data_IF_717985974190
#
_entry.id   IF_717985974190
#
_cell.length_a   1.000
_cell.length_b   1.000
_cell.length_c   1.000
_cell.angle_alpha   90.00
_cell.angle_beta   90.00
_cell.angle_gamma   90.00
#
_symmetry.space_group_name_H-M   'P 1'
#
loop_
_entity.id
_entity.type
_entity.pdbx_description
1 polymer ?
#
# COMPACT_ATOMS: atom_id res chain seq x y z
N UNK A 1 -16.85 -26.89 -50.80
CA UNK A 1 -16.41 -26.53 -48.80
C UNK A 1 -16.08 -25.17 -48.92
N UNK A 2 -16.52 -23.86 -48.62
CA UNK A 2 -15.83 -22.61 -47.82
C UNK A 2 -15.27 -23.00 -47.17
N UNK A 3 -13.89 -22.42 -47.04
CA UNK A 3 -13.13 -22.44 -45.79
C UNK A 3 -13.93 -21.16 -45.03
N UNK A 4 -13.68 -20.91 -43.22
CA UNK A 4 -14.24 -19.86 -42.63
C UNK A 4 -13.91 -18.34 -42.62
N UNK A 5 -13.89 -17.19 -42.79
CA UNK A 5 -13.69 -16.17 -42.51
C UNK A 5 -12.73 -15.87 -41.77
N UNK A 6 -11.85 -15.50 -41.26
CA UNK A 6 -11.23 -14.52 -40.30
C UNK A 6 -11.68 -13.38 -40.20
N UNK A 7 -12.39 -13.53 -38.97
CA UNK A 7 -12.84 -12.18 -38.08
C UNK A 7 -11.74 -11.20 -37.41
N UNK A 8 -10.41 -10.46 -37.09
CA UNK A 8 -10.16 -10.20 -37.18
C UNK A 8 -10.91 -8.35 -37.00
N UNK A 9 -11.29 -7.91 -36.38
CA UNK A 9 -12.12 -6.75 -36.04
C UNK A 9 -11.15 -5.94 -35.55
N UNK A 10 -10.95 -5.03 -36.65
CA UNK A 10 -9.79 -4.17 -37.46
C UNK A 10 -10.88 -2.55 -36.22
N UNK A 11 -9.77 -2.88 -35.92
CA UNK A 11 -10.35 -0.62 -35.04
C UNK A 11 -10.88 0.30 -36.27
N UNK A 12 -11.34 0.46 -36.60
CA UNK A 12 -11.18 1.80 -37.23
C UNK A 12 -10.92 3.12 -37.05
N UNK A 13 -9.71 3.37 -36.92
CA UNK A 13 -8.88 4.68 -36.49
C UNK A 13 -10.00 6.25 -36.66
N UNK A 14 -10.98 6.26 -37.45
CA UNK A 14 -11.94 7.16 -37.84
C UNK A 14 -13.38 7.18 -37.16
N UNK A 15 -13.23 5.90 -35.81
CA UNK A 15 -14.73 6.39 -35.38
C UNK A 15 -14.66 7.30 -34.50
N UNK A 16 -15.55 8.47 -34.61
CA UNK A 16 -15.65 9.59 -33.49
C UNK A 16 -15.58 8.83 -32.58
N UNK A 17 -14.80 9.46 -31.37
CA UNK A 17 -14.57 9.40 -29.93
C UNK A 17 -16.34 9.14 -29.71
N UNK A 18 -16.62 8.64 -28.48
CA UNK A 18 -18.25 8.56 -27.80
C UNK A 18 -18.38 9.70 -27.67
N UNK A 19 -19.05 10.65 -28.16
CA UNK A 19 -20.04 11.78 -27.67
C UNK A 19 -20.15 11.77 -26.24
N UNK A 20 -19.56 12.73 -25.65
CA UNK A 20 -19.36 12.98 -24.17
C UNK A 20 -18.25 11.37 -23.25
N UNK A 21 -17.22 11.98 -23.69
CA UNK A 21 -16.15 11.16 -22.47
C UNK A 21 -16.80 12.46 -21.55
N UNK A 22 -16.56 12.22 -19.93
CA UNK A 22 -17.25 13.15 -19.00
C UNK A 22 -16.07 13.93 -18.65
N UNK A 23 -15.19 14.73 -19.00
CA UNK A 23 -13.90 14.96 -18.36
C UNK A 23 -13.85 16.45 -18.23
N UNK A 24 -14.18 17.02 -19.16
CA UNK A 24 -14.52 18.58 -19.31
C UNK A 24 -15.65 18.52 -18.00
N UNK A 25 -16.63 17.75 -17.84
CA UNK A 25 -17.89 17.94 -17.36
C UNK A 25 -17.50 17.39 -15.72
N UNK A 26 -16.48 17.00 -15.14
CA UNK A 26 -16.01 16.19 -14.14
C UNK A 26 -15.27 17.86 -13.74
N UNK A 27 -14.08 17.99 -14.68
CA UNK A 27 -13.32 19.71 -14.30
C UNK A 27 -13.94 20.74 -14.12
N UNK A 28 -15.18 20.62 -14.48
CA UNK A 28 -16.44 21.55 -14.29
C UNK A 28 -17.08 21.81 -13.26
N UNK A 29 -17.56 20.00 -12.54
CA UNK A 29 -17.87 19.85 -11.01
C UNK A 29 -16.94 20.28 -10.52
N UNK A 30 -15.46 19.93 -10.51
CA UNK A 30 -14.48 20.24 -9.40
C UNK A 30 -14.25 21.84 -9.49
N UNK A 31 -13.92 22.61 -10.36
CA UNK A 31 -14.31 23.94 -10.51
C UNK A 31 -14.85 24.68 -9.46
N UNK A 32 -16.52 24.15 -9.58
CA UNK A 32 -17.50 24.41 -8.66
C UNK A 32 -17.58 24.30 -7.58
N UNK A 33 -16.65 23.14 -6.93
CA UNK A 33 -16.49 22.85 -5.93
C UNK A 33 -16.86 21.87 -5.12
N UNK A 34 -17.42 20.98 -6.74
CA UNK A 34 -18.46 19.62 -6.19
C UNK A 34 -17.48 18.22 -6.63
N UNK A 35 -18.10 17.84 -6.44
CA UNK A 35 -17.42 15.98 -6.34
C UNK A 35 -17.62 15.31 -7.75
N UNK A 36 -17.18 14.77 -8.45
CA UNK A 36 -18.09 13.42 -8.81
C UNK A 36 -18.09 12.31 -8.43
N UNK A 37 -19.15 11.56 -9.34
CA UNK A 37 -19.65 10.47 -8.45
C UNK A 37 -18.64 9.18 -8.88
N UNK A 38 -18.31 8.27 -8.20
CA UNK A 38 -17.36 7.20 -8.29
C UNK A 38 -17.62 6.69 -9.67
N UNK A 39 -18.85 6.06 -9.82
CA UNK A 39 -18.74 5.79 -11.50
C UNK A 39 -18.39 6.23 -12.61
N UNK A 40 -18.36 7.95 -12.27
CA UNK A 40 -18.21 8.35 -13.28
C UNK A 40 -16.73 8.61 -13.47
N UNK A 41 -16.04 8.23 -11.76
CA UNK A 41 -14.67 8.77 -12.06
C UNK A 41 -14.02 7.23 -12.12
N UNK A 42 -14.34 6.26 -12.38
CA UNK A 42 -14.09 4.95 -12.56
C UNK A 42 -13.73 4.85 -14.06
N UNK A 43 -14.91 5.63 -15.05
CA UNK A 43 -15.47 5.46 -16.31
C UNK A 43 -14.56 5.69 -16.49
N UNK A 44 -13.87 7.36 -16.03
CA UNK A 44 -13.24 8.31 -16.87
C UNK A 44 -11.44 7.85 -17.05
N UNK A 45 -10.79 7.05 -15.87
CA UNK A 45 -10.13 6.67 -15.55
C UNK A 45 -9.75 5.03 -16.54
N UNK A 46 -10.54 4.42 -16.49
CA UNK A 46 -10.97 3.30 -17.47
C UNK A 46 -10.23 4.07 -18.77
N UNK A 47 -11.09 4.70 -19.35
CA UNK A 47 -11.03 5.48 -20.50
C UNK A 47 -9.40 5.94 -20.78
N UNK A 48 -9.02 6.34 -19.33
CA UNK A 48 -7.75 6.45 -19.82
C UNK A 48 -6.35 5.88 -19.94
N UNK A 49 -6.66 4.36 -18.84
CA UNK A 49 -5.82 3.43 -19.01
C UNK A 49 -5.77 2.74 -20.47
N UNK A 50 -7.10 2.48 -20.72
CA UNK A 50 -7.53 1.92 -22.44
C UNK A 50 -6.59 2.81 -23.69
N UNK A 51 -6.40 4.20 -23.04
CA UNK A 51 -5.93 5.27 -23.92
C UNK A 51 -7.11 6.11 -24.97
N UNK A 52 -8.15 5.81 -24.52
CA UNK A 52 -9.60 6.46 -25.22
C UNK A 52 -9.21 8.56 -24.65
N UNK A 53 -8.61 8.66 -24.05
CA UNK A 53 -8.69 10.12 -22.97
C UNK A 53 -7.25 10.46 -23.32
N UNK A 54 -7.36 11.83 -24.02
CA UNK A 54 -6.19 12.28 -23.50
C UNK A 54 -5.00 12.74 -22.55
N UNK A 55 -3.92 12.59 -22.30
CA UNK A 55 -3.58 12.83 -20.93
C UNK A 55 -3.05 14.14 -20.33
N UNK A 56 -3.15 15.08 -21.46
CA UNK A 56 -3.23 16.71 -21.05
C UNK A 56 -4.22 16.91 -20.57
N UNK A 57 -5.65 16.39 -20.97
CA UNK A 57 -6.69 17.11 -20.69
C UNK A 57 -7.00 16.12 -18.83
N UNK A 58 -6.59 14.60 -18.96
CA UNK A 58 -7.07 13.96 -17.47
C UNK A 58 -5.73 14.41 -16.41
N UNK A 59 -4.35 15.42 -17.31
CA UNK A 59 -3.99 16.47 -15.89
C UNK A 59 -4.51 17.59 -15.39
N UNK A 60 -4.85 18.21 -16.48
CA UNK A 60 -6.18 18.60 -15.86
C UNK A 60 -6.82 18.59 -14.44
N UNK A 61 -7.74 17.56 -15.10
CA UNK A 61 -8.59 16.87 -13.86
C UNK A 61 -8.22 16.44 -12.72
N UNK A 62 -6.28 15.74 -12.83
CA UNK A 62 -5.75 15.34 -11.83
C UNK A 62 -4.98 16.78 -10.59
N UNK A 63 -5.26 17.74 -11.57
CA UNK A 63 -4.53 18.90 -11.12
C UNK A 63 -5.89 19.54 -9.83
N UNK A 64 -7.13 19.44 -10.83
CA UNK A 64 -8.49 20.24 -10.45
C UNK A 64 -8.53 19.25 -8.86
N UNK A 65 -8.91 17.78 -8.79
CA UNK A 65 -8.82 17.03 -8.02
C UNK A 65 -8.87 16.98 -6.88
N UNK A 66 -6.86 17.34 -7.06
CA UNK A 66 -5.75 17.43 -5.73
C UNK A 66 -6.25 19.38 -5.31
N UNK A 67 -6.71 20.27 -6.06
CA UNK A 67 -7.15 21.15 -5.71
C UNK A 67 -8.67 21.56 -4.48
N UNK A 68 -9.04 21.04 -5.16
CA UNK A 68 -10.93 20.75 -4.72
C UNK A 68 -10.35 19.80 -3.39
N UNK A 69 -9.46 19.21 -3.21
CA UNK A 69 -9.51 17.81 -2.05
C UNK A 69 -10.54 16.58 -2.56
N UNK A 70 -9.66 15.31 -2.47
CA UNK A 70 -10.15 13.58 -2.97
C UNK A 70 -10.84 13.39 -1.60
N UNK A 71 -12.62 13.33 -1.64
CA UNK A 71 -13.15 12.55 -1.85
C UNK A 71 -13.41 10.86 -1.70
N UNK A 72 -14.34 10.23 -0.67
CA UNK A 72 -14.13 8.87 -0.81
C UNK A 72 -14.67 8.06 -2.27
N UNK A 73 -15.65 9.26 -2.84
CA UNK A 73 -16.26 8.42 -4.40
C UNK A 73 -15.41 8.69 -5.17
N UNK A 74 -14.01 9.77 -4.65
CA UNK A 74 -13.14 9.45 -6.09
C UNK A 74 -11.99 9.06 -5.53
N UNK A 75 -11.45 8.47 -5.01
CA UNK A 75 -10.51 7.42 -4.39
C UNK A 75 -11.29 5.87 -4.96
N UNK A 76 -12.12 5.83 -4.71
CA UNK A 76 -13.12 4.21 -4.79
C UNK A 76 -13.15 4.49 -6.16
N UNK A 77 -13.55 5.19 -6.87
CA UNK A 77 -13.33 5.29 -8.30
C UNK A 77 -12.50 4.78 -9.20
N UNK A 78 -11.45 5.70 -8.49
CA UNK A 78 -9.39 5.52 -9.18
C UNK A 78 -9.09 3.82 -8.71
N UNK A 79 -9.41 3.54 -7.68
CA UNK A 79 -9.19 2.09 -6.91
C UNK A 79 -10.11 0.60 -7.86
N UNK A 80 -11.38 1.25 -8.38
CA UNK A 80 -12.21 -0.01 -8.88
C UNK A 80 -11.15 0.26 -10.11
N UNK A 81 -11.19 1.47 -10.74
CA UNK A 81 -10.76 1.13 -12.90
C UNK A 81 -9.36 0.46 -12.29
N UNK A 82 -8.42 1.10 -11.37
CA UNK A 82 -7.44 0.11 -11.26
C UNK A 82 -7.72 -1.29 -11.10
N UNK A 83 -8.31 -1.42 -10.53
CA UNK A 83 -8.43 -3.25 -9.82
C UNK A 83 -9.41 -4.15 -10.86
N UNK A 84 -10.01 -3.58 -12.00
CA UNK A 84 -10.31 -4.07 -12.93
C UNK A 84 -9.44 -4.60 -14.27
N UNK A 85 -8.46 -3.69 -13.85
CA UNK A 85 -7.02 -4.06 -14.90
C UNK A 85 -6.18 -4.18 -14.41
N UNK A 86 -5.84 -4.84 -12.78
CA UNK A 86 -4.61 -5.28 -12.41
C UNK A 86 -4.94 -6.85 -13.08
N UNK A 87 -3.85 -7.18 -12.44
CA UNK A 87 -3.09 -8.59 -12.98
C UNK A 87 -2.84 -9.15 -11.45
N UNK A 88 -4.01 -10.12 -10.87
CA UNK A 88 -4.38 -10.49 -10.20
C UNK A 88 -3.53 -12.02 -9.85
N UNK A 89 -3.09 -12.22 -8.03
CA UNK A 89 -2.65 -13.49 -7.44
C UNK A 89 -3.73 -14.47 -7.14
N UNK A 90 -4.03 -15.05 -7.40
CA UNK A 90 -4.21 -16.21 -7.16
C UNK A 90 -4.15 -16.90 -5.79
N UNK A 91 -5.23 -17.13 -4.50
CA UNK A 91 -4.57 -17.68 -3.72
C UNK A 91 -5.68 -18.59 -2.81
N UNK A 92 -6.03 -19.25 -1.67
CA UNK A 92 -6.84 -20.12 -1.21
C UNK A 92 -6.97 -19.60 0.02
N UNK A 93 -6.14 -18.77 0.15
CA UNK A 93 -6.30 -18.24 2.44
C UNK A 93 -7.45 -17.18 2.22
N UNK A 94 -7.82 -17.67 3.14
CA UNK A 94 -9.17 -16.88 3.78
C UNK A 94 -9.04 -15.57 4.22
N UNK A 95 -8.01 -15.51 5.10
CA UNK A 95 -7.50 -14.12 5.32
C UNK A 95 -5.47 -13.92 4.78
N UNK A 96 -5.74 -13.02 4.14
CA UNK A 96 -4.54 -12.08 3.61
C UNK A 96 -4.22 -10.87 3.92
N UNK A 97 -3.11 -10.74 4.59
CA UNK A 97 -2.91 -9.08 5.55
C UNK A 97 -1.83 -8.16 4.52
N UNK A 98 -1.69 -7.23 4.25
CA UNK A 98 -1.04 -6.28 3.56
C UNK A 98 -0.46 -4.83 4.50
N UNK A 99 0.86 -4.47 4.69
CA UNK A 99 0.97 -3.53 5.29
C UNK A 99 1.45 -2.01 4.59
N UNK A 100 0.79 -1.79 3.78
CA UNK A 100 1.36 -0.90 2.78
C UNK A 100 0.73 0.25 2.87
N UNK A 101 1.83 1.52 3.33
CA UNK A 101 1.27 3.06 3.32
C UNK A 101 1.54 3.54 2.20
N UNK A 102 0.84 4.96 2.17
CA UNK A 102 0.71 5.90 1.04
C UNK A 102 2.17 6.06 0.45
N UNK A 103 3.27 6.40 1.96
CA UNK A 103 4.28 6.35 1.50
C UNK A 103 4.46 8.41 1.85
N UNK A 104 5.61 8.60 1.56
CA UNK A 104 5.98 10.25 1.11
C UNK A 104 5.45 10.63 2.80
N UNK A 105 5.98 10.56 3.88
CA UNK A 105 5.82 10.98 5.33
C UNK A 105 7.05 12.35 5.62
N UNK A 106 8.14 11.37 4.49
CA UNK A 106 9.41 12.68 4.67
C UNK A 106 10.33 12.21 5.85
N UNK A 107 10.10 11.08 6.42
CA UNK A 107 10.51 10.93 8.17
C UNK A 107 12.09 10.08 7.38
N UNK A 108 12.07 9.70 6.76
CA UNK A 108 13.05 9.03 6.14
C UNK A 108 13.52 7.30 6.68
N UNK A 109 12.58 7.11 7.17
CA UNK A 109 12.85 5.77 8.12
C UNK A 109 13.32 4.63 7.34
N UNK A 110 13.79 3.70 8.10
CA UNK A 110 13.67 2.22 7.32
C UNK A 110 12.05 1.29 6.94
N UNK A 111 12.43 0.45 6.18
CA UNK A 111 11.27 0.29 5.62
C UNK A 111 10.59 -0.52 6.49
N UNK A 112 9.88 -0.27 7.96
CA UNK A 112 9.40 -0.35 8.76
C UNK A 112 7.87 -1.37 8.35
N UNK A 113 6.97 -0.96 7.55
CA UNK A 113 6.14 -1.61 7.26
C UNK A 113 6.60 -3.46 6.13
N UNK A 114 7.58 -3.39 5.75
CA UNK A 114 7.95 -4.51 5.15
C UNK A 114 8.86 -4.92 6.36
N UNK A 115 9.46 -4.59 7.00
CA UNK A 115 9.83 -5.56 8.40
C UNK A 115 8.82 -6.30 9.30
N UNK A 116 7.53 -5.13 9.41
CA UNK A 116 6.50 -5.50 9.84
C UNK A 116 5.74 -6.36 9.43
N UNK A 117 5.60 -7.16 7.77
CA UNK A 117 4.93 -8.00 6.89
C UNK A 117 5.83 -9.22 7.35
N UNK A 118 7.22 -9.05 7.73
CA UNK A 118 7.84 -10.48 7.64
C UNK A 118 7.85 -10.82 8.99
N UNK A 119 7.22 -10.01 9.92
CA UNK A 119 7.59 -10.62 11.27
C UNK A 119 5.87 -10.89 11.12
N UNK A 120 4.80 -10.51 10.82
CA UNK A 120 2.80 -10.77 10.96
C UNK A 120 3.30 -12.29 9.79
N UNK A 121 3.93 -12.67 8.73
CA UNK A 121 4.10 -13.56 8.37
C UNK A 121 5.03 -14.98 8.94
N UNK A 122 6.15 -14.66 9.69
CA UNK A 122 6.52 -15.06 10.97
C UNK A 122 5.71 -15.92 11.94
N UNK A 123 4.96 -14.79 12.51
CA UNK A 123 3.66 -14.81 13.51
C UNK A 123 2.21 -16.11 12.90
N UNK A 124 2.60 -16.43 11.24
CA UNK A 124 1.81 -17.42 10.76
C UNK A 124 0.61 -16.83 10.17
N UNK A 125 0.40 -15.54 10.24
CA UNK A 125 -0.86 -15.14 9.16
C UNK A 125 -0.13 -14.84 7.15
N UNK A 126 -1.07 -15.10 6.47
CA UNK A 126 -0.66 -14.90 5.05
C UNK A 126 -0.51 -13.57 4.94
N UNK A 127 0.67 -12.90 4.33
CA UNK A 127 0.70 -11.56 3.98
C UNK A 127 1.39 -11.77 2.54
N UNK A 128 0.68 -11.16 1.74
CA UNK A 128 0.80 -10.20 0.32
C UNK A 128 1.43 -8.91 0.37
N UNK A 129 2.33 -8.76 0.71
CA UNK A 129 2.89 -6.80 0.59
C UNK A 129 2.72 -6.17 -1.10
N UNK A 130 1.55 -5.53 -0.93
CA UNK A 130 1.71 -5.07 -2.56
C UNK A 130 2.87 -3.80 -1.87
N UNK A 131 3.66 -3.27 -2.74
CA UNK A 131 4.84 -2.13 -2.89
C UNK A 131 5.26 -2.07 -4.02
N UNK A 132 6.28 -0.81 -3.94
CA UNK A 132 7.35 -0.06 -5.18
C UNK A 132 8.48 -0.02 -5.03
N UNK A 133 9.40 0.55 -6.05
CA UNK A 133 10.45 0.86 -5.75
C UNK A 133 10.24 2.30 -5.54
N UNK A 134 11.35 3.28 -4.48
CA UNK A 134 11.63 4.39 -3.98
C UNK A 134 11.01 5.54 -5.50
N UNK A 135 10.49 6.61 -5.32
CA UNK A 135 9.90 7.72 -5.95
C UNK A 135 10.29 8.91 -5.32
N UNK A 136 10.11 9.31 -4.24
CA UNK A 136 10.63 10.33 -3.48
C UNK A 136 11.18 10.05 -2.04
N UNK A 137 11.01 9.07 -1.47
CA UNK A 137 11.69 8.32 -0.67
C UNK A 137 12.85 7.73 -0.82
N UNK A 138 14.09 7.48 0.62
CA UNK A 138 15.55 6.95 0.61
C UNK A 138 15.26 5.38 -0.21
N UNK A 139 14.25 5.26 0.16
CA UNK A 139 14.24 3.73 -0.17
C UNK A 139 13.02 2.90 -0.15
N UNK A 140 12.64 2.31 -1.42
CA UNK A 140 11.15 1.47 -1.25
C UNK A 140 11.52 0.51 -0.71
N UNK A 141 10.35 -0.55 -0.99
CA UNK A 141 9.90 -2.02 -0.51
C UNK A 141 10.51 -2.76 -1.26
N UNK A 142 10.65 -2.46 -2.60
CA UNK A 142 11.19 -3.64 -3.65
C UNK A 142 13.07 -3.32 -3.50
N UNK A 143 13.21 -1.75 -3.36
CA UNK A 143 14.49 -2.00 -3.34
C UNK A 143 15.33 -2.56 -1.85
N UNK A 144 14.72 -2.69 -0.63
CA UNK A 144 15.00 -3.32 0.13
C UNK A 144 14.97 -4.63 -0.01
N UNK A 145 13.98 -5.51 -0.19
CA UNK A 145 13.36 -6.73 -0.69
C UNK A 145 14.44 -7.32 -1.45
N UNK A 146 15.09 -6.69 -2.62
CA UNK A 146 16.06 -6.91 -3.71
C UNK A 146 17.72 -7.35 -2.39
N UNK A 147 18.21 -6.44 -1.94
CA UNK A 147 18.98 -6.36 -0.43
C UNK A 147 19.26 -7.59 -0.20
N UNK A 148 17.47 -8.05 0.22
CA UNK A 148 17.54 -9.42 1.29
C UNK A 148 17.38 -10.60 -0.01
N UNK A 149 17.70 -9.79 -1.07
CA UNK A 149 17.89 -11.56 -1.89
C UNK A 149 16.81 -11.92 -2.23
N UNK A 150 15.39 -11.10 -2.28
CA UNK A 150 13.89 -12.01 -2.80
C UNK A 150 14.39 -11.26 -4.18
N UNK A 151 13.57 -12.08 -4.85
CA UNK A 151 13.57 -11.53 -6.28
C UNK A 151 12.41 -10.78 -6.51
N UNK A 152 12.12 -9.99 -7.00
CA UNK A 152 10.98 -9.11 -7.04
C UNK A 152 10.74 -8.66 -8.56
N UNK A 153 10.95 -8.87 -9.72
CA UNK A 153 10.32 -9.13 -10.88
C UNK A 153 10.13 -10.24 -11.48
N UNK A 154 9.85 -11.45 -11.10
CA UNK A 154 9.31 -12.17 -11.20
C UNK A 154 7.69 -11.98 -11.75
N UNK A 155 7.38 -13.05 -12.67
CA UNK A 155 5.61 -13.03 -12.92
C UNK A 155 4.75 -12.81 -12.29
N UNK A 156 3.92 -12.55 -12.34
CA UNK A 156 2.84 -12.99 -11.22
C UNK A 156 2.32 -13.63 -10.82
N UNK A 157 2.72 -15.29 -10.92
CA UNK A 157 2.53 -16.16 -10.98
C UNK A 157 3.67 -16.90 -9.67
N UNK A 158 4.53 -15.85 -9.75
CA UNK A 158 5.99 -15.95 -8.73
C UNK A 158 5.01 -15.43 -7.32
N UNK A 159 4.40 -14.45 -7.03
CA UNK A 159 3.74 -14.27 -5.88
C UNK A 159 2.94 -15.26 -5.36
N UNK A 160 1.82 -15.29 -6.73
CA UNK A 160 1.27 -16.65 -6.49
C UNK A 160 1.28 -18.16 -5.56
N UNK A 161 2.73 -18.47 -6.09
CA UNK A 161 3.30 -19.58 -5.49
C UNK A 161 4.06 -19.22 -3.88
N UNK A 162 5.04 -17.80 -3.69
CA UNK A 162 5.47 -17.53 -2.90
C UNK A 162 3.94 -17.08 -1.60
N UNK A 163 2.90 -17.03 -1.82
CA UNK A 163 1.71 -16.52 -1.33
C UNK A 163 1.80 -18.22 -0.59
N UNK A 164 1.19 -18.67 -1.20
CA UNK A 164 1.06 -20.44 -1.18
C UNK A 164 1.75 -21.14 -0.66
N UNK A 165 3.14 -21.18 -0.61
CA UNK A 165 4.34 -21.78 -0.44
C UNK A 165 5.24 -21.32 1.34
N UNK A 166 5.24 -20.19 0.77
CA UNK A 166 5.85 -19.82 2.21
C UNK A 166 4.94 -19.04 3.10
N UNK A 167 3.85 -18.18 2.41
CA UNK A 167 2.85 -17.41 3.40
C UNK A 167 3.16 -15.89 3.41
N UNK A 168 4.31 -15.80 2.74
CA UNK A 168 4.41 -14.48 2.54
C UNK A 168 5.05 -14.17 0.86
N UNK A 169 4.25 -12.85 0.09
CA UNK A 169 4.23 -12.46 -1.29
C UNK A 169 4.57 -11.20 -1.19
N UNK A 170 5.83 -10.77 -2.23
CA UNK A 170 6.03 -9.61 -2.64
C UNK A 170 5.15 -9.14 -3.50
N UNK A 171 4.12 -8.27 -4.48
CA UNK A 171 4.08 -7.99 -5.24
C UNK A 171 3.90 -6.48 -5.70
N UNK A 172 4.89 -6.58 -6.63
CA UNK A 172 5.56 -5.49 -7.63
C UNK A 172 4.40 -4.55 -8.20
N UNK A 173 4.17 -3.25 -7.89
CA UNK A 173 3.33 -2.86 -8.56
C UNK A 173 3.54 -2.33 -9.88
N UNK A 174 4.38 -2.18 -10.59
CA UNK A 174 4.48 -2.02 -12.35
C UNK A 174 3.91 -3.71 -13.14
N UNK A 175 4.56 -5.02 -12.21
CA UNK A 175 4.16 -6.19 -12.45
C UNK A 175 2.70 -6.17 -12.64
N UNK A 176 2.31 -5.86 -11.35
CA UNK A 176 0.41 -6.03 -11.60
C UNK A 176 0.00 -5.06 -11.93
N UNK A 177 -0.28 -3.61 -12.04
CA UNK A 177 -0.81 -2.76 -12.37
C UNK A 177 0.06 -2.37 -14.05
N UNK A 178 -0.24 -3.05 -14.99
CA UNK A 178 0.76 -2.51 -15.90
C UNK A 178 0.05 -1.83 -16.57
N UNK A 179 -1.02 -1.17 -17.31
CA UNK A 179 -1.85 0.11 -17.54
C UNK A 179 -1.91 1.12 -16.59
N UNK A 180 -0.77 1.29 -15.26
CA UNK A 180 -0.19 2.45 -15.05
C UNK A 180 1.01 3.31 -15.34
N UNK A 181 1.76 2.16 -16.23
CA UNK A 181 3.01 2.72 -17.05
C UNK A 181 2.33 4.07 -18.22
N UNK A 182 1.17 3.95 -18.67
CA UNK A 182 0.71 5.02 -19.21
C UNK A 182 0.56 6.49 -18.23
N UNK A 183 0.02 6.10 -17.13
CA UNK A 183 -0.11 7.68 -16.51
C UNK A 183 1.43 8.05 -15.39
N UNK A 184 2.52 6.94 -15.49
CA UNK A 184 3.68 7.24 -15.07
C UNK A 184 4.39 8.61 -15.25
N UNK A 185 4.45 8.63 -16.93
CA UNK A 185 5.05 10.26 -17.36
C UNK A 185 4.62 11.29 -16.48
N UNK A 186 3.06 11.46 -16.94
CA UNK A 186 2.38 12.20 -16.58
C UNK A 186 2.47 12.74 -14.70
N UNK A 187 2.07 11.87 -13.88
CA UNK A 187 2.25 11.88 -12.87
C UNK A 187 3.72 12.56 -12.80
N UNK A 188 5.19 12.21 -13.15
CA UNK A 188 6.11 12.53 -12.88
C UNK A 188 6.17 14.17 -13.02
N UNK A 189 5.37 14.38 -14.31
CA UNK A 189 5.47 15.60 -15.07
C UNK A 189 5.11 16.55 -13.90
N UNK A 190 3.66 16.08 -13.21
CA UNK A 190 2.68 17.14 -12.48
C UNK A 190 3.97 17.12 -11.38
N UNK A 191 4.63 17.13 -10.88
CA UNK A 191 5.51 17.21 -9.65
C UNK A 191 4.59 17.57 -8.23
N UNK A 192 3.59 16.85 -8.06
CA UNK A 192 2.84 17.31 -7.00
C UNK A 192 2.01 15.91 -6.69
N UNK A 193 1.52 15.86 -5.55
CA UNK A 193 1.19 14.61 -4.84
C UNK A 193 -0.47 14.51 -5.99
N UNK A 194 -1.03 13.67 -6.15
CA UNK A 194 -2.34 13.35 -7.06
C UNK A 194 -3.36 12.12 -5.78
N UNK A 195 -4.82 11.90 -6.43
CA UNK A 195 -5.12 10.66 -6.45
C UNK A 195 -4.49 9.20 -6.22
N UNK A 196 -3.44 8.86 -7.04
CA UNK A 196 -2.66 8.06 -7.46
C UNK A 196 -1.91 7.58 -6.05
N UNK A 197 -1.63 8.75 -5.58
CA UNK A 197 -1.13 8.29 -3.78
C UNK A 197 -1.45 8.03 -2.94
N UNK A 198 -3.15 8.00 -3.20
CA UNK A 198 -3.66 7.13 -1.90
C UNK A 198 -4.25 5.64 -2.22
N UNK A 199 -4.38 5.71 -3.54
CA UNK A 199 -5.09 4.40 -3.95
C UNK A 199 -4.05 3.09 -3.74
N UNK A 200 -2.80 3.21 -4.03
CA UNK A 200 -1.74 2.05 -3.78
C UNK A 200 -2.16 1.15 -3.36
N UNK A 201 -2.65 1.37 -1.63
CA UNK A 201 -2.93 -0.03 -0.61
C UNK A 201 -4.39 -0.21 -0.96
N UNK A 202 -5.03 0.30 -1.70
CA UNK A 202 -5.96 -0.46 -2.12
C UNK A 202 -6.47 -1.32 -3.48
N UNK A 203 -5.73 -1.28 -3.97
CA UNK A 203 -5.37 -2.27 -5.35
C UNK A 203 -4.90 -3.15 -4.97
N UNK A 204 -4.28 -3.69 -3.71
CA UNK A 204 -3.89 -4.97 -3.40
C UNK A 204 -3.55 -5.99 -4.77
N UNK A 205 -3.07 -6.84 -5.37
CA UNK A 205 -3.33 -7.68 -6.19
C UNK A 205 -3.80 -9.10 -5.84
N UNK A 206 -3.44 -9.61 -4.70
CA UNK A 206 -4.15 -10.84 -3.95
C UNK A 206 -5.72 -10.43 -3.16
N UNK A 207 -5.61 -9.09 -3.21
CA UNK A 207 -7.31 -9.09 -2.31
C UNK A 207 -7.06 -8.68 -1.23
N UNK A 208 -5.91 -8.27 -0.78
CA UNK A 208 -5.91 -8.45 1.05
C UNK A 208 -7.19 -8.27 1.35
N UNK A 209 -7.33 -9.09 2.75
CA UNK A 209 -8.77 -8.68 3.69
C UNK A 209 -8.46 -8.06 4.64
N UNK A 210 -7.32 -7.81 5.19
CA UNK A 210 -7.18 -7.30 6.11
C UNK A 210 -5.78 -6.32 5.74
N UNK A 211 -6.26 -4.94 6.22
CA UNK A 211 -4.73 -4.03 5.73
C UNK A 211 -4.34 -2.91 7.34
N UNK A 212 -3.30 -2.92 7.18
CA UNK A 212 -2.85 -1.50 8.01
C UNK A 212 -2.01 -0.73 7.04
N UNK A 213 -2.73 1.12 6.66
CA UNK A 213 -2.41 1.54 5.69
C UNK A 213 -1.92 2.93 6.43
N UNK A 214 -0.80 3.37 6.33
CA UNK A 214 -0.17 4.58 6.67
C UNK A 214 -0.93 5.23 5.88
N UNK A 215 -1.36 6.30 6.39
CA UNK A 215 -1.34 7.94 5.83
C UNK A 215 -0.73 8.86 6.61
N UNK A 216 0.56 9.63 5.59
CA UNK A 216 0.45 10.23 6.07
C UNK A 216 0.41 12.09 6.33
N UNK A 217 -0.85 12.60 5.28
CA UNK A 217 -1.69 13.41 4.61
C UNK A 217 -2.86 13.00 5.49
N UNK A 218 -3.21 13.78 6.86
CA UNK A 218 -4.58 13.54 7.58
C UNK A 218 -5.51 13.55 7.26
N UNK A 219 -5.79 14.85 6.21
CA UNK A 219 -7.14 15.04 5.42
C UNK A 219 -7.75 13.99 4.54
N UNK A 220 -6.91 13.12 4.16
CA UNK A 220 -7.28 12.29 3.34
C UNK A 220 -7.66 10.83 4.15
N UNK A 221 -7.90 10.43 5.28
CA UNK A 221 -7.63 9.10 5.90
C UNK A 221 -8.87 8.47 6.01
N UNK A 222 -9.78 9.52 6.05
CA UNK A 222 -11.28 9.07 6.02
C UNK A 222 -11.35 8.19 4.92
N UNK A 223 -11.61 9.20 3.69
CA UNK A 223 -11.70 9.00 2.66
C UNK A 223 -10.84 7.30 1.87
N UNK A 224 -9.93 7.49 2.26
CA UNK A 224 -8.85 6.08 2.23
C UNK A 224 -9.54 4.94 2.82
N UNK A 225 -9.68 4.88 4.24
CA UNK A 225 -10.77 3.84 4.64
C UNK A 225 -11.88 3.59 4.81
N UNK A 226 -13.08 4.40 4.06
CA UNK A 226 -13.93 4.07 3.31
C UNK A 226 -13.98 3.30 2.24
N UNK A 227 -12.92 4.00 1.00
CA UNK A 227 -12.90 3.57 -0.22
C UNK A 227 -12.08 2.04 -0.09
N UNK A 228 -11.13 2.05 0.92
CA UNK A 228 -10.83 0.84 1.08
C UNK A 228 -11.87 -0.62 1.53
N UNK A 229 -12.76 -0.03 1.78
CA UNK A 229 -14.08 -0.93 2.48
C UNK A 229 -14.88 -1.45 0.75
N UNK A 230 -15.74 0.09 0.43
CA UNK A 230 -15.65 -0.26 -1.44
C UNK A 230 -15.20 -1.57 -1.48
N UNK A 231 -13.64 -1.19 -1.59
CA UNK A 231 -13.41 -2.12 -2.49
C UNK A 231 -13.34 -3.88 -1.99
N UNK A 232 -13.84 -4.11 -0.88
CA UNK A 232 -14.06 -5.24 -0.25
C UNK A 232 -12.96 -5.90 0.21
N UNK A 233 -12.23 -4.90 1.16
CA UNK A 233 -11.42 -5.32 2.31
C UNK A 233 -12.30 -5.89 3.59
N UNK A 234 -11.85 -6.74 4.60
CA UNK A 234 -12.92 -7.00 5.51
C UNK A 234 -12.77 -6.44 6.87
N UNK A 235 -11.28 -5.62 7.40
CA UNK A 235 -10.99 -4.54 8.36
C UNK A 235 -9.75 -3.80 7.75
N UNK A 236 -9.64 -2.60 7.68
CA UNK A 236 -8.86 -1.46 7.42
C UNK A 236 -8.36 -0.34 8.32
N UNK A 237 -6.60 -0.82 8.74
CA UNK A 237 -6.44 0.19 9.78
C UNK A 237 -6.33 1.17 9.38
N UNK A 238 -6.44 2.36 9.12
CA UNK A 238 -5.89 3.52 8.47
C UNK A 238 -4.93 4.16 9.61
N UNK A 239 -3.65 4.12 9.71
CA UNK A 239 -2.62 4.77 10.90
C UNK A 239 -2.36 6.27 9.90
N UNK A 240 -1.90 7.16 11.15
CA UNK A 240 -1.20 8.29 11.27
C UNK A 240 -0.61 8.89 12.57
N UNK A 241 0.43 9.12 12.41
CA UNK A 241 1.19 9.92 13.95
C UNK A 241 1.48 11.40 13.46
N UNK A 242 1.20 11.89 13.96
CA UNK A 242 1.60 13.13 13.96
C UNK A 242 2.67 13.34 15.20
N UNK A 243 4.07 14.02 14.80
CA UNK A 243 5.19 13.95 15.23
C UNK A 243 5.17 15.88 15.88
N UNK A 244 5.50 15.89 16.97
CA UNK A 244 5.57 16.89 17.58
C UNK A 244 6.80 17.53 17.34
N UNK A 245 7.25 18.02 15.73
CA UNK A 245 8.41 18.20 15.30
C UNK A 245 8.42 19.77 15.33
N UNK A 246 7.50 20.47 15.39
CA UNK A 246 7.08 21.76 15.27
C UNK A 246 8.24 22.92 16.18
N UNK A 247 9.33 23.03 15.77
CA UNK A 247 9.72 24.28 16.12
C UNK A 247 8.95 25.67 16.41
N UNK A 248 8.96 26.77 17.58
CA UNK A 248 8.50 27.37 17.87
C UNK A 248 8.20 28.54 17.12
N UNK A 249 6.76 28.53 16.46
CA UNK A 249 6.24 29.35 15.49
C UNK A 249 5.87 28.48 14.17
N UNK A 250 5.93 27.19 14.19
CA UNK A 250 5.63 27.06 12.67
C UNK A 250 3.78 26.45 13.00
N UNK A 251 3.22 26.72 11.67
CA UNK A 251 1.86 26.72 11.44
C UNK A 251 1.23 25.06 11.82
N UNK A 252 0.32 25.00 12.54
CA UNK A 252 -0.26 23.19 13.11
C UNK A 252 -0.21 22.24 11.71
N UNK A 253 -0.39 23.12 10.94
CA UNK A 253 -0.98 22.12 9.36
C UNK A 253 0.46 21.83 8.74
N UNK A 254 1.62 21.97 9.22
CA UNK A 254 3.00 21.77 8.79
C UNK A 254 3.51 20.32 9.64
N UNK A 255 2.72 20.12 10.74
CA UNK A 255 3.29 19.11 11.46
C UNK A 255 4.19 17.85 10.76
N UNK A 256 5.23 17.31 10.81
CA UNK A 256 5.54 16.09 10.24
C UNK A 256 4.95 14.82 10.53
N UNK A 257 4.51 13.84 9.97
CA UNK A 257 3.33 12.98 10.05
C UNK A 257 3.90 11.24 9.80
N UNK A 258 4.47 10.64 10.44
CA UNK A 258 4.82 9.26 10.43
C UNK A 258 3.31 8.73 10.04
N UNK A 259 3.85 8.10 8.53
CA UNK A 259 2.95 7.03 8.04
C UNK A 259 2.69 5.97 8.44
N UNK A 260 2.62 5.57 10.15
CA UNK A 260 3.25 3.88 10.78
C UNK A 260 2.52 4.26 12.20
N UNK A 261 2.69 3.15 13.30
CA UNK A 261 2.14 3.04 14.23
C UNK A 261 3.31 3.68 15.14
N UNK A 262 3.12 4.89 15.87
CA UNK A 262 4.21 5.10 16.44
C UNK A 262 4.66 4.61 17.64
N UNK A 263 5.84 4.72 18.23
CA UNK A 263 6.85 4.77 19.20
C UNK A 263 7.01 6.21 20.15
N UNK A 264 6.68 7.46 19.25
CA UNK A 264 6.65 8.78 19.82
C UNK A 264 6.04 9.75 20.20
N UNK A 265 5.13 9.05 20.08
CA UNK A 265 3.67 9.83 20.54
C UNK A 265 2.20 8.99 20.69
N UNK A 266 1.23 9.70 19.90
CA UNK A 266 -0.45 9.18 19.64
C UNK A 266 -0.07 9.14 18.08
N UNK A 267 -0.93 8.08 18.04
CA UNK A 267 -0.97 7.04 16.21
C UNK A 267 -2.85 7.37 16.44
N UNK A 268 -3.43 8.27 15.65
CA UNK A 268 -4.88 8.47 14.85
C UNK A 268 -5.13 7.03 14.09
N UNK A 269 -5.83 6.01 14.51
CA UNK A 269 -6.30 5.15 14.25
C UNK A 269 -7.78 4.98 13.73
N UNK A 270 -8.12 5.20 12.49
CA UNK A 270 -9.54 4.69 11.39
C UNK A 270 -9.63 3.47 11.67
N UNK A 271 -10.75 2.58 11.94
CA UNK A 271 -10.50 1.19 12.10
C UNK A 271 -12.14 0.97 11.48
N UNK A 272 -11.92 0.37 10.40
CA UNK A 272 -13.22 0.03 9.65
C UNK A 272 -13.48 -1.26 9.06
N UNK A 273 -14.49 -2.04 10.02
CA UNK A 273 -14.65 -3.32 9.90
C UNK A 273 -16.51 -3.57 9.84
N UNK A 274 -16.58 -4.82 9.56
CA UNK A 274 -18.47 -5.51 9.67
C UNK A 274 -18.88 -4.48 10.62
N UNK A 275 -18.41 -4.05 11.50
CA UNK A 275 -19.17 -3.07 12.56
C UNK A 275 -19.09 -2.05 12.48
N UNK A 276 -18.81 -1.26 11.36
CA UNK A 276 -18.52 -0.38 11.32
C UNK A 276 -17.68 0.45 11.54
N UNK A 277 -17.44 1.82 11.57
CA UNK A 277 -16.09 2.61 11.72
C UNK A 277 -15.79 3.28 13.10
N UNK A 278 -14.57 3.06 13.82
CA UNK A 278 -14.31 2.93 14.96
C UNK A 278 -12.78 4.13 14.96
N UNK A 279 -12.77 5.05 15.78
CA UNK A 279 -11.47 5.52 15.96
C UNK A 279 -10.97 5.45 17.69
N UNK A 280 -9.53 4.97 17.16
CA UNK A 280 -8.90 4.58 18.42
C UNK A 280 -7.87 6.06 18.23
N UNK A 281 -7.22 6.18 19.27
CA UNK A 281 -5.81 7.08 19.78
C UNK A 281 -5.04 5.91 20.51
N UNK A 282 -3.86 5.33 19.82
CA UNK A 282 -2.88 4.39 20.45
C UNK A 282 -1.49 5.36 20.71
N UNK A 283 -1.17 4.91 21.61
CA UNK A 283 0.41 4.90 22.19
C UNK A 283 1.14 3.67 22.37
N UNK A 284 2.40 4.03 22.57
CA UNK A 284 3.19 2.53 23.23
C UNK A 284 2.51 1.78 24.23
N UNK A 285 2.17 2.40 24.93
CA UNK A 285 1.57 1.78 26.27
C UNK A 285 0.49 1.29 26.00
N UNK A 286 -0.46 1.63 25.24
CA UNK A 286 -1.49 0.00 24.90
C UNK A 286 -0.94 -0.73 24.38
N UNK A 287 0.18 -0.92 23.88
CA UNK A 287 0.96 -2.41 23.51
C UNK A 287 1.35 -3.13 24.56
N UNK A 288 1.72 -2.16 25.75
CA UNK A 288 2.56 -2.39 26.79
C UNK A 288 4.11 -2.16 26.47
N UNK A 289 4.57 -1.68 25.79
CA UNK A 289 5.41 -0.74 25.12
C UNK A 289 5.75 0.73 25.98
N UNK A 290 6.72 1.55 26.21
CA UNK A 290 7.35 2.90 26.93
C UNK A 290 7.46 3.44 25.28
N UNK A 291 6.29 4.37 25.69
CA UNK A 291 6.52 5.92 24.25
C UNK A 291 8.28 6.40 25.00
N UNK A 292 8.48 6.54 23.20
CA UNK A 292 10.37 7.17 23.41
C UNK A 292 10.32 8.35 22.86
N UNK A 293 11.62 8.92 23.45
CA UNK A 293 11.21 10.74 23.51
C UNK A 293 11.40 10.69 21.75
N UNK A 294 10.94 11.36 21.37
CA UNK A 294 10.96 12.31 19.86
C UNK A 294 12.28 12.18 18.85
N UNK A 295 13.38 12.40 19.78
CA UNK A 295 14.64 12.33 19.49
C UNK A 295 15.24 11.09 18.92
N UNK A 296 14.61 9.79 19.48
CA UNK A 296 14.68 8.77 18.98
C UNK A 296 14.57 8.32 17.75
N UNK A 297 13.72 9.18 16.97
CA UNK A 297 13.05 9.35 15.47
C UNK A 297 14.82 8.94 14.96
N UNK A 298 15.57 9.56 14.98
CA UNK A 298 16.74 9.73 14.24
C UNK A 298 16.99 8.67 14.56
N UNK A 299 16.76 7.41 15.35
CA UNK A 299 17.60 6.29 15.12
C UNK A 299 16.81 4.88 13.92
N UNK A 300 15.72 5.73 13.72
CA UNK A 300 15.12 5.08 12.99
C UNK A 300 15.58 5.25 11.21
N UNK A 301 16.33 6.56 11.23
CA UNK A 301 16.27 6.74 9.66
C UNK A 301 17.65 6.12 8.97
N UNK A 302 17.40 6.13 7.35
CA UNK A 302 18.42 5.44 6.84
C UNK A 302 19.17 6.00 5.64
N UNK A 303 20.08 6.27 5.01
CA UNK A 303 20.33 6.68 3.73
C UNK A 303 20.04 6.17 2.36
N UNK A 304 19.49 4.65 2.54
CA UNK A 304 19.42 3.83 1.57
C UNK A 304 18.78 2.31 1.82
N UNK A 305 18.65 1.77 0.59
CA UNK A 305 17.89 0.43 0.72
C UNK A 305 19.10 -0.42 1.32
N UNK A 306 20.36 -0.22 1.40
CA UNK A 306 21.42 -1.39 1.96
C UNK A 306 21.21 -1.17 3.54
N UNK A 307 21.42 -0.09 3.99
CA UNK A 307 21.04 0.22 5.37
C UNK A 307 19.57 0.15 5.99
N UNK A 308 18.68 0.09 4.85
CA UNK A 308 16.98 -0.36 5.73
C UNK A 308 17.60 -1.98 5.61
N UNK A 309 17.72 -2.56 4.35
CA UNK A 309 17.93 -4.24 4.61
C UNK A 309 18.68 -4.60 6.10
N UNK A 310 19.74 -3.72 6.55
CA UNK A 310 20.91 -4.42 7.20
C UNK A 310 20.09 -3.86 8.37
N UNK A 311 19.10 -2.80 8.82
CA UNK A 311 18.32 -2.64 10.20
C UNK A 311 17.25 -3.58 10.26
N UNK A 312 16.59 -4.12 9.01
CA UNK A 312 15.80 -4.93 8.51
C UNK A 312 15.95 -6.63 9.82
N UNK A 313 17.55 -6.77 9.08
CA UNK A 313 18.17 -8.07 9.78
C UNK A 313 18.56 -8.11 10.71
N UNK A 314 19.48 -6.73 11.51
CA UNK A 314 19.04 -6.50 13.23
C UNK A 314 17.94 -6.98 13.80
N UNK A 315 16.58 -6.32 13.48
CA UNK A 315 15.29 -6.22 13.86
C UNK A 315 15.23 -8.15 14.16
N UNK A 316 15.61 -8.81 12.81
CA UNK A 316 15.09 -10.51 12.79
C UNK A 316 16.12 -11.10 13.48
N UNK A 317 17.01 -10.71 13.94
CA UNK A 317 18.20 -11.19 14.71
C UNK A 317 17.82 -11.37 16.57
N UNK A 318 16.90 -10.71 16.03
CA UNK A 318 16.58 -10.16 17.82
C UNK A 318 17.22 -8.67 18.81
N UNK A 319 17.91 -8.22 17.89
CA UNK A 319 18.72 -6.89 18.15
C UNK A 319 17.45 -6.00 18.98
N UNK A 320 17.88 -5.22 20.36
CA UNK A 320 16.97 -4.84 21.38
C UNK A 320 16.71 -2.98 20.72
N UNK A 321 15.83 -2.59 20.66
CA UNK A 321 16.08 -0.78 20.62
C UNK A 321 14.80 -0.26 19.73
N UNK A 322 14.42 1.03 19.44
CA UNK A 322 13.47 1.59 18.86
C UNK A 322 13.09 0.78 17.07
N UNK A 323 14.02 0.22 16.72
CA UNK A 323 13.67 -0.08 15.07
C UNK A 323 12.96 -1.40 15.34
N UNK A 324 13.12 -2.70 16.57
CA UNK A 324 12.88 -3.39 17.11
C UNK A 324 11.07 -3.06 17.34
N UNK A 325 11.15 -2.33 18.16
CA UNK A 325 9.97 -1.75 18.78
C UNK A 325 8.93 -1.46 17.99
N UNK A 326 9.16 -0.53 16.89
CA UNK A 326 8.46 0.15 15.95
C UNK A 326 8.36 -0.92 15.04
N UNK A 327 8.75 -2.07 15.03
CA UNK A 327 8.01 -3.06 13.75
C UNK A 327 6.97 -4.44 14.66
N UNK A 328 7.11 -4.14 15.94
CA UNK A 328 6.62 -5.04 16.42
C UNK A 328 5.45 -4.37 16.96
N UNK A 329 5.49 -2.98 17.24
CA UNK A 329 4.03 -2.54 17.05
C UNK A 329 3.38 -2.29 15.70
N UNK A 330 3.90 -2.31 14.71
CA UNK A 330 3.12 -2.58 13.18
C UNK A 330 2.56 -3.39 12.88
N UNK A 331 3.46 -4.85 13.35
CA UNK A 331 2.99 -6.26 13.14
C UNK A 331 1.83 -6.34 14.16
N UNK A 332 2.02 -5.93 15.91
CA UNK A 332 0.97 -6.17 16.07
C UNK A 332 -0.31 -5.72 15.65
N UNK A 333 -0.59 -4.31 15.10
CA UNK A 333 -1.55 -3.57 14.47
C UNK A 333 -2.08 -4.42 13.48
N UNK A 334 -1.37 -4.86 12.95
CA UNK A 334 -1.85 -5.83 11.75
C UNK A 334 -2.24 -7.32 12.53
N UNK A 335 -1.45 -7.98 12.80
CA UNK A 335 -2.52 -9.33 13.75
C UNK A 335 -3.31 -9.37 14.93
N UNK A 336 -3.62 -7.51 15.29
CA UNK A 336 -4.59 -7.45 16.15
C UNK A 336 -5.90 -7.37 14.94
N UNK A 337 -5.90 -6.29 13.80
CA UNK A 337 -6.90 -6.53 13.49
C UNK A 337 -7.16 -7.63 12.04
N UNK A 338 -6.78 -8.74 12.25
CA UNK A 338 -6.58 -9.90 11.17
C UNK A 338 -7.94 -10.76 12.38
N UNK A 339 -7.57 -10.38 13.53
CA UNK A 339 -8.61 -10.96 14.93
C UNK A 339 -7.58 -12.11 15.19
N UNK A 340 -6.06 -12.00 14.92
CA UNK A 340 -5.44 -13.32 15.38
C UNK A 340 -4.85 -13.54 17.03
N UNK A 341 -4.97 -12.58 17.51
CA UNK A 341 -4.86 -11.69 18.84
C UNK A 341 -6.05 -10.87 19.78
N UNK A 342 -6.80 -11.27 20.94
CA UNK A 342 -8.00 -10.50 20.90
C UNK A 342 -7.75 -9.29 21.70
N UNK A 343 -6.27 -8.54 22.27
CA UNK A 343 -5.55 -7.25 22.40
C UNK A 343 -4.79 -7.15 21.78
N UNK A 344 -4.38 -5.69 22.10
CA UNK A 344 -2.83 -5.11 21.30
C UNK A 344 -1.63 -6.01 22.21
N UNK A 345 -1.62 -6.00 23.78
CA UNK A 345 -0.36 -6.54 24.18
C UNK A 345 -0.65 -7.83 23.91
N UNK A 346 -1.51 -8.45 23.80
CA UNK A 346 -1.25 -10.23 23.31
C UNK A 346 -0.78 -10.31 21.68
N UNK A 347 -1.40 -9.19 21.09
CA UNK A 347 -0.70 -8.97 19.30
C UNK A 347 0.90 -8.86 19.31
N UNK A 348 1.31 -8.07 20.39
CA UNK A 348 2.40 -7.80 20.86
C UNK A 348 3.53 -8.96 21.01
N UNK A 349 2.98 -9.78 21.96
CA UNK A 349 3.65 -10.52 22.56
C UNK A 349 3.66 -11.96 21.48
N UNK A 350 3.16 -11.87 20.42
CA UNK A 350 3.15 -12.92 18.81
C UNK A 350 3.85 -12.56 18.36
N UNK A 351 4.12 -10.59 17.78
CA UNK A 351 5.11 -10.60 17.23
C UNK A 351 6.65 -10.35 17.07
N UNK A 352 6.81 -10.34 19.03
CA UNK A 352 7.82 -10.48 19.68
C UNK A 352 8.57 -12.29 19.44
N UNK A 353 7.66 -12.90 19.60
CA UNK A 353 7.66 -14.26 19.69
C UNK A 353 8.29 -14.77 18.32
N UNK A 354 7.67 -14.53 17.27
CA UNK A 354 8.45 -14.40 15.66
C UNK A 354 9.42 -13.90 15.54
N UNK A 355 10.08 -12.77 16.20
CA UNK A 355 11.28 -12.37 16.00
C UNK A 355 12.32 -13.58 16.81
N UNK A 356 11.96 -13.87 18.46
CA UNK A 356 13.10 -14.24 19.15
C UNK A 356 12.86 -15.84 19.17
N UNK A 357 12.00 -16.64 18.30
CA UNK A 357 12.19 -17.84 17.90
C UNK A 357 12.77 -18.07 16.57
N UNK A 358 12.57 -17.03 15.72
CA UNK A 358 13.59 -17.09 14.70
C UNK A 358 12.44 -17.33 13.09
N UNK A 359 11.16 -17.36 13.33
CA UNK A 359 9.95 -17.50 12.55
C UNK A 359 10.07 -16.66 11.45
N UNK A 360 10.25 -15.24 12.11
CA UNK A 360 10.37 -14.33 10.85
C UNK A 360 11.28 -14.45 10.00
N UNK A 361 12.85 -14.49 11.04
CA UNK A 361 14.18 -14.85 9.64
C UNK A 361 13.80 -15.87 8.96
N UNK A 362 13.13 -16.72 9.21
CA UNK A 362 13.13 -18.15 8.73
C UNK A 362 11.87 -17.79 7.06
N UNK A 363 10.76 -16.85 7.37
CA UNK A 363 9.85 -16.46 6.37
C UNK A 363 10.46 -15.57 5.30
N UNK A 364 11.48 -14.63 5.68
CA UNK A 364 12.51 -13.82 4.75
C UNK A 364 13.52 -15.28 3.94
N UNK A 365 14.39 -15.54 4.63
CA UNK A 365 14.62 -16.48 3.71
C UNK A 365 13.99 -17.61 3.26
N UNK A 366 12.59 -17.99 3.30
CA UNK A 366 12.56 -19.09 2.77
C UNK A 366 11.51 -18.32 1.08
N UNK A 367 10.99 -16.77 1.85
CA UNK A 367 10.77 -16.36 0.38
C UNK A 367 12.08 -15.76 -0.56
N UNK A 368 13.06 -15.38 -0.03
CA UNK A 368 14.28 -14.72 -0.88
C UNK A 368 14.51 -16.52 -1.51
N UNK A 369 14.62 -17.82 -0.90
CA UNK A 369 14.78 -19.13 -1.88
C UNK A 369 13.40 -19.16 -2.70
N UNK A 370 12.11 -19.49 -2.43
CA UNK A 370 11.21 -19.42 -2.92
C UNK A 370 11.25 -18.38 -5.09
N UNK A 371 11.67 -17.42 -3.92
CA UNK A 371 11.91 -16.32 -5.11
C UNK A 371 12.46 -16.28 -6.33
N UNK A 372 13.88 -16.83 -6.22
CA UNK A 372 14.42 -17.51 -6.95
C UNK A 372 14.59 -18.67 -7.56
N UNK A 373 13.81 -19.57 -7.14
CA UNK A 373 14.11 -21.14 -7.44
C UNK A 373 13.06 -21.11 -9.27
N UNK A 374 13.71 -22.15 -9.95
CA UNK A 374 13.21 -22.27 -11.24
C UNK A 374 11.83 -22.26 -11.05
N UNK A 375 11.07 -21.67 -12.35
CA UNK A 375 9.68 -21.97 -12.24
C UNK A 375 9.54 -23.27 -12.48
N UNK A 376 8.45 -23.75 -11.77
CA UNK A 376 8.09 -25.07 -12.26
C UNK A 376 7.62 -25.18 -13.63
N UNK A 377 7.96 -26.45 -14.25
CA UNK A 377 7.60 -26.84 -15.77
C UNK A 377 6.28 -26.44 -15.51
N UNK A 378 5.48 -25.84 -16.67
CA UNK A 378 3.97 -25.47 -17.44
C UNK A 378 3.92 -27.02 -17.15
N UNK A 379 2.94 -27.76 -16.68
CA UNK A 379 2.15 -29.03 -17.06
C UNK A 379 0.88 -28.14 -18.18
N UNK A 380 1.41 -28.59 -19.01
CA UNK A 380 0.56 -28.14 -19.92
C UNK A 380 -0.34 -29.26 -20.37
N UNK A 381 -1.51 -29.56 -20.07
CA UNK A 381 -2.33 -30.53 -20.19
C UNK A 381 -3.60 -29.84 -21.46
#
# INVERSE_FOLDING_TARGET
>A
MPSPADSSSRHDPHSPPPADLPVDRQIAILHSGGHPAAADVETLVSAVLAGDVDLDTFGKWLVALAETGETTAEIAGVAAALRARMVRVPHACRIVADTCGTGGDGSGSFNISTAAAIVVAGAGLPVAKHGNRAVSSRTGSADVLERLGVRIDGAPSLAAACLADVGLAFCLAPTHHPAMARVGPLRRSLGRPTVFNFVGPLCNPAGATVQVIGVGRAAVRHAVAEAAMLGGARRVLVVSSPLAIAGPGAPAAESATLDEVSLFGVTDVIDVGPEGTRHHTWTAEDFGLSTRPIADLAKLEVNGPEESAAAILAVLAGESGPRRDVVVLNAAATLWAAGVAASLPAARALAERAIDDGSAAAKLAALAARSNAPAAPSVDA
#
